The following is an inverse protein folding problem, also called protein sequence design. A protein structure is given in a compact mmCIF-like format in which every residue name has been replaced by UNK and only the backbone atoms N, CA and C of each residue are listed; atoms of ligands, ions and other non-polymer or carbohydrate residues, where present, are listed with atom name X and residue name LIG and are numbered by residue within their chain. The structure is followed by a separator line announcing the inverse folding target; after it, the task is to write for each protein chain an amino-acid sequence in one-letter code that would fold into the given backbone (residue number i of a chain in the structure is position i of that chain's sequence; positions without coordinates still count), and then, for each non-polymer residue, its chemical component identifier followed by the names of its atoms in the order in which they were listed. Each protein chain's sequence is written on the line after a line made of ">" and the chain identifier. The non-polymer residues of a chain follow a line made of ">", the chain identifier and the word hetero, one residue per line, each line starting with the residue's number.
data_IF_994929495277
#
_entry.id   IF_994929495277
#
_cell.length_a   1.000
_cell.length_b   1.000
_cell.length_c   1.000
_cell.angle_alpha   90.00
_cell.angle_beta   90.00
_cell.angle_gamma   90.00
#
_symmetry.space_group_name_H-M   'P 1'
#
loop_
_entity.id
_entity.type
_entity.pdbx_description
1 polymer ?
#
# COMPACT_ATOMS: atom_id res chain seq x y z
N UNK A 1 -1.09 -17.48 -15.00
CA UNK A 1 -2.17 -17.90 -13.87
C UNK A 1 -3.28 -18.57 -14.77
N UNK A 2 -3.37 -19.76 -15.04
CA UNK A 2 -4.80 -20.31 -15.39
C UNK A 2 -6.40 -20.03 -14.45
N UNK A 3 -7.19 -20.32 -14.78
CA UNK A 3 -8.72 -20.55 -13.83
C UNK A 3 -7.94 -21.24 -12.77
N UNK A 4 -7.02 -22.29 -12.46
CA UNK A 4 -6.74 -23.40 -11.84
C UNK A 4 -6.00 -22.47 -10.61
N UNK A 5 -5.33 -21.79 -10.87
CA UNK A 5 -4.06 -20.42 -9.59
C UNK A 5 -5.81 -19.75 -8.68
N UNK A 6 -6.84 -19.42 -9.41
CA UNK A 6 -7.75 -18.42 -8.95
C UNK A 6 -8.50 -19.67 -7.80
N UNK A 7 -9.20 -21.10 -8.61
CA UNK A 7 -9.87 -21.71 -7.61
C UNK A 7 -8.50 -22.13 -6.35
N UNK A 8 -7.84 -22.44 -6.63
CA UNK A 8 -6.59 -22.64 -5.50
C UNK A 8 -6.45 -21.47 -4.58
N UNK A 9 -6.96 -20.44 -4.52
CA UNK A 9 -6.08 -19.31 -3.30
C UNK A 9 -7.48 -19.20 -2.53
N UNK A 10 -7.15 -18.99 -1.17
CA UNK A 10 -7.96 -19.01 0.10
C UNK A 10 -7.39 -17.85 1.20
N UNK A 11 -6.63 -17.19 0.71
CA UNK A 11 -6.24 -15.77 1.39
C UNK A 11 -6.10 -14.38 0.03
N UNK A 12 -6.47 -13.63 0.37
CA UNK A 12 -5.75 -12.31 -0.63
C UNK A 12 -5.38 -11.12 0.51
N UNK A 13 -3.79 -11.54 0.34
CA UNK A 13 -2.95 -9.88 0.94
C UNK A 13 -3.19 -8.66 -0.04
N UNK A 14 -3.56 -7.45 0.14
CA UNK A 14 -3.66 -6.22 -0.47
C UNK A 14 -1.69 -5.28 -0.06
N UNK A 15 -1.24 -4.80 -0.72
CA UNK A 15 -0.79 -3.76 -0.92
C UNK A 15 -1.61 -2.34 -0.59
N UNK A 16 -1.14 -1.31 -0.36
CA UNK A 16 -2.50 -0.44 0.04
C UNK A 16 -2.12 0.98 -0.09
N UNK A 17 -1.44 1.66 -0.53
CA UNK A 17 -0.54 3.12 -1.41
C UNK A 17 -0.61 2.29 -2.86
N UNK A 18 -2.00 3.15 -3.64
CA UNK A 18 -1.43 2.83 -5.33
C UNK A 18 -2.02 1.75 -5.48
N UNK A 19 -2.65 0.57 -4.73
CA UNK A 19 -3.30 -0.51 -4.61
C UNK A 19 -4.76 -0.39 -4.33
N UNK A 20 -5.30 0.09 -3.21
CA UNK A 20 -6.56 0.44 -2.40
C UNK A 20 -6.79 2.00 -2.26
N UNK A 21 -6.26 2.61 -2.39
CA UNK A 21 -5.99 4.46 -2.42
C UNK A 21 -4.63 5.07 -3.01
N UNK A 22 -4.98 6.17 -2.91
CA UNK A 22 -4.00 7.40 -3.07
C UNK A 22 -3.88 8.58 -2.18
N UNK A 23 -2.73 8.81 -1.60
CA UNK A 23 -2.74 9.75 -0.58
C UNK A 23 -1.85 10.52 -0.65
N UNK A 24 -1.24 10.59 -2.46
CA UNK A 24 -0.22 11.62 -2.53
C UNK A 24 -0.65 13.20 -2.22
N UNK A 25 -1.71 13.53 -2.64
CA UNK A 25 -1.99 14.31 -2.82
C UNK A 25 -2.44 15.51 -0.94
N UNK A 26 -2.44 14.42 -0.10
CA UNK A 26 -2.82 14.43 1.22
C UNK A 26 -1.29 14.75 1.97
N UNK A 27 -0.35 13.95 1.54
CA UNK A 27 1.11 13.59 2.29
C UNK A 27 2.07 15.37 1.42
N UNK A 28 1.72 15.30 0.59
CA UNK A 28 2.49 16.78 -0.26
C UNK A 28 2.03 18.08 0.62
N UNK A 29 0.28 18.04 1.23
CA UNK A 29 0.19 19.19 2.20
C UNK A 29 1.23 18.76 2.80
N UNK A 30 1.29 17.62 3.91
CA UNK A 30 1.67 17.72 5.21
C UNK A 30 3.42 17.80 5.70
N UNK A 31 3.81 16.95 3.97
CA UNK A 31 5.09 17.73 3.98
C UNK A 31 5.42 19.05 4.08
N UNK A 32 4.39 19.66 2.88
CA UNK A 32 5.11 21.30 2.79
C UNK A 32 4.34 22.06 4.34
N UNK A 33 3.10 21.77 5.17
CA UNK A 33 3.39 22.39 6.50
C UNK A 33 4.41 21.74 7.14
N UNK A 34 5.15 20.91 7.55
CA UNK A 34 6.56 20.56 8.33
C UNK A 34 7.72 21.78 7.11
N UNK A 35 7.66 21.42 6.18
CA UNK A 35 8.55 22.58 6.09
C UNK A 35 8.28 23.91 6.10
N UNK A 36 7.65 24.49 5.67
CA UNK A 36 7.12 25.74 6.43
C UNK A 36 7.36 25.83 8.22
N UNK A 37 6.91 24.81 8.91
CA UNK A 37 6.94 24.99 10.30
C UNK A 37 8.22 24.90 11.11
N UNK A 38 8.85 24.37 10.53
CA UNK A 38 10.64 24.30 10.99
C UNK A 38 11.32 25.29 9.91
N UNK A 39 11.27 25.81 9.02
CA UNK A 39 11.24 27.38 8.27
C UNK A 39 12.82 26.40 7.49
N UNK A 40 12.52 25.11 7.11
CA UNK A 40 13.17 24.62 5.92
C UNK A 40 12.84 25.31 4.64
N UNK A 41 13.95 25.41 3.95
CA UNK A 41 13.78 26.01 3.04
C UNK A 41 13.95 24.89 1.65
N UNK A 42 13.11 24.77 0.65
CA UNK A 42 12.94 23.84 0.26
C UNK A 42 11.94 24.18 -1.46
N UNK A 43 12.23 23.46 -2.37
CA UNK A 43 10.78 23.64 -3.17
C UNK A 43 9.62 22.99 -2.76
N UNK A 44 8.56 23.86 -3.20
CA UNK A 44 7.01 23.06 -2.53
C UNK A 44 7.29 21.44 -3.86
N UNK A 45 6.35 20.68 -2.35
CA UNK A 45 6.20 19.33 -2.93
C UNK A 45 4.43 19.50 -3.33
N UNK A 46 4.93 18.47 -4.72
CA UNK A 46 3.49 18.16 -5.32
C UNK A 46 3.28 16.66 -4.92
N UNK A 47 1.94 16.55 -5.13
CA UNK A 47 1.43 15.14 -5.52
C UNK A 47 2.59 14.13 -6.37
N UNK A 48 2.75 14.52 -7.45
CA UNK A 48 3.91 13.75 -8.28
C UNK A 48 5.07 13.33 -7.45
N UNK A 49 5.67 14.14 -7.03
CA UNK A 49 6.98 14.31 -5.97
C UNK A 49 6.70 13.16 -5.16
N UNK A 50 5.47 13.07 -4.48
CA UNK A 50 5.18 12.30 -3.54
C UNK A 50 5.44 10.98 -4.07
N UNK A 51 4.31 10.61 -5.20
CA UNK A 51 4.30 9.69 -6.09
C UNK A 51 5.35 8.67 -6.85
N UNK A 52 6.43 9.83 -6.89
CA UNK A 52 7.58 9.22 -7.48
C UNK A 52 8.16 7.91 -6.15
N UNK A 53 8.19 8.69 -4.86
CA UNK A 53 8.91 7.62 -3.96
C UNK A 53 7.61 6.77 -3.14
N UNK A 54 6.19 6.72 -3.48
CA UNK A 54 5.50 6.10 -3.17
C UNK A 54 5.55 4.25 -3.15
N UNK A 55 5.49 3.59 -1.61
CA UNK A 55 5.76 2.21 -2.31
C UNK A 55 6.97 1.99 -1.17
N UNK A 56 7.74 2.87 -1.19
CA UNK A 56 8.76 2.70 -0.11
C UNK A 56 8.69 2.77 1.60
N UNK A 57 9.21 2.37 2.06
CA UNK A 57 9.41 2.93 3.59
C UNK A 57 9.74 4.26 3.64
N UNK A 58 8.93 4.67 4.73
CA UNK A 58 8.86 6.62 5.02
C UNK A 58 9.48 6.98 4.80
N UNK A 59 11.17 6.86 5.40
CA UNK A 59 12.30 7.45 5.72
C UNK A 59 12.98 7.60 4.29
N UNK A 60 12.87 6.28 3.66
CA UNK A 60 13.58 6.21 2.50
C UNK A 60 12.58 7.42 1.26
N UNK A 61 11.04 7.60 1.33
CA UNK A 61 10.54 8.64 0.78
C UNK A 61 11.11 10.36 1.09
N UNK A 62 11.39 10.06 2.12
CA UNK A 62 11.72 11.25 2.73
C UNK A 62 13.31 11.49 2.23
N UNK A 63 13.83 10.96 2.39
CA UNK A 63 15.70 11.05 1.80
C UNK A 63 15.48 11.14 0.72
N UNK A 64 15.13 10.49 -0.39
CA UNK A 64 15.04 10.67 -2.01
C UNK A 64 14.03 11.77 -2.62
N UNK A 65 13.47 12.29 -1.72
CA UNK A 65 12.83 13.66 -2.18
C UNK A 65 13.55 15.08 -1.63
N UNK A 66 13.82 14.92 -0.56
CA UNK A 66 14.57 16.24 0.29
C UNK A 66 15.97 16.22 0.03
N UNK A 67 16.88 15.46 -1.18
CA UNK A 67 18.09 15.29 -1.96
C UNK A 67 18.55 17.00 -1.44
N UNK A 68 19.72 17.03 -0.88
CA UNK A 68 20.59 18.15 -0.33
C UNK A 68 20.60 18.89 0.83
N UNK A 69 19.38 18.60 1.46
CA UNK A 69 18.87 19.28 2.95
C UNK A 69 20.02 18.39 3.52
N UNK A 70 20.26 19.31 5.12
CA UNK A 70 21.25 18.86 5.47
C UNK A 70 20.59 17.39 6.73
N UNK A 71 21.43 16.61 7.04
CA UNK A 71 21.18 15.48 7.95
C UNK A 71 20.11 16.03 9.08
N UNK A 72 20.26 16.90 10.37
CA UNK A 72 19.64 17.32 10.90
C UNK A 72 17.83 17.66 10.64
N UNK A 73 17.94 18.31 9.66
CA UNK A 73 16.73 18.36 8.65
C UNK A 73 16.18 17.45 8.53
N UNK A 74 16.36 16.70 7.87
CA UNK A 74 16.20 15.50 7.12
C UNK A 74 15.76 14.65 8.17
N UNK A 75 16.72 14.29 9.62
CA UNK A 75 15.88 13.64 10.28
C UNK A 75 14.36 14.52 11.55
N UNK A 76 14.30 15.69 11.04
CA UNK A 76 13.25 16.56 11.43
C UNK A 76 12.21 16.13 10.70
N UNK A 77 12.40 16.17 9.27
CA UNK A 77 11.33 15.91 7.98
C UNK A 77 10.62 14.70 8.56
N UNK A 78 11.69 13.26 8.63
CA UNK A 78 11.33 11.93 8.71
C UNK A 78 10.62 11.99 9.39
N UNK A 79 10.53 12.28 11.14
CA UNK A 79 9.88 12.05 12.13
C UNK A 79 8.14 13.20 12.20
N UNK A 80 8.68 14.48 11.86
CA UNK A 80 7.54 14.94 11.79
C UNK A 80 6.01 14.46 10.42
N UNK A 81 7.05 14.52 9.58
CA UNK A 81 5.82 14.20 8.47
C UNK A 81 5.22 13.12 8.40
N UNK A 82 6.07 11.93 9.07
CA UNK A 82 4.91 10.87 9.66
C UNK A 82 4.16 10.98 10.79
N UNK A 83 3.70 11.85 11.49
CA UNK A 83 3.51 12.74 12.11
C UNK A 83 1.92 13.24 11.92
N UNK A 84 2.57 14.04 10.95
CA UNK A 84 1.70 15.03 10.11
C UNK A 84 0.86 13.81 8.86
N UNK A 85 1.68 13.31 8.48
CA UNK A 85 0.71 12.17 7.18
C UNK A 85 -0.91 11.43 7.82
N UNK A 86 -0.27 10.91 9.18
CA UNK A 86 -1.03 10.07 9.85
C UNK A 86 -2.26 11.01 10.50
N UNK A 87 -2.10 12.25 10.70
CA UNK A 87 -3.19 13.25 10.84
C UNK A 87 -3.72 13.65 9.83
N UNK A 88 -3.25 13.90 8.95
CA UNK A 88 -3.95 14.70 7.80
C UNK A 88 -4.82 13.46 6.92
N UNK A 89 -4.40 12.44 7.20
CA UNK A 89 -4.70 11.68 6.24
C UNK A 89 -5.95 10.98 7.11
N UNK A 90 -6.10 11.37 8.47
CA UNK A 90 -6.90 10.74 9.63
C UNK A 90 -8.20 11.62 9.41
N UNK A 91 -7.58 12.69 9.31
CA UNK A 91 -8.81 14.20 8.63
C UNK A 91 -9.70 14.22 7.57
N UNK A 92 -8.27 13.99 6.35
CA UNK A 92 -9.01 13.98 4.70
C UNK A 92 -8.96 12.89 4.36
N UNK A 93 -8.23 11.95 4.22
CA UNK A 93 -7.96 10.72 4.09
C UNK A 93 -7.37 10.85 2.38
N UNK A 94 -7.57 9.77 1.68
CA UNK A 94 -6.92 9.76 0.18
C UNK A 94 -8.46 9.26 -0.42
N UNK A 95 -8.02 9.18 -1.66
CA UNK A 95 -8.50 9.09 -3.34
C UNK A 95 -9.02 7.17 -3.18
N UNK A 96 -9.53 6.31 -2.52
CA UNK A 96 -10.19 5.27 -3.01
C UNK A 96 -10.18 5.18 -4.34
N UNK A 97 -9.62 4.02 -5.12
CA UNK A 97 -9.59 3.94 -6.26
C UNK A 97 -11.01 3.22 -7.23
N UNK A 98 -11.53 3.28 -8.19
CA UNK A 98 -12.56 3.47 -8.71
C UNK A 98 -12.84 1.48 -8.29
N UNK A 99 -14.31 1.13 -7.46
CA UNK A 99 -14.67 0.07 -7.07
C UNK A 99 -13.94 -1.14 -6.32
N UNK A 100 -13.33 0.00 -5.01
CA UNK A 100 -12.61 -0.44 -4.07
C UNK A 100 -13.01 -1.04 -3.18
N UNK A 101 -13.81 0.02 -2.61
CA UNK A 101 -15.29 0.03 -1.51
C UNK A 101 -15.58 -1.02 -1.81
N UNK A 102 -16.74 -1.13 -3.15
CA UNK A 102 -17.38 -1.99 -3.29
C UNK A 102 -16.72 -3.31 -3.40
N UNK A 103 -15.83 -3.40 -4.00
CA UNK A 103 -14.89 -4.69 -4.15
C UNK A 103 -14.59 -5.70 -3.11
N UNK A 104 -13.99 -4.87 -1.86
CA UNK A 104 -13.17 -5.25 -0.99
C UNK A 104 -14.67 -5.53 -0.18
N UNK A 105 -16.16 -5.26 -0.34
CA UNK A 105 -16.68 -5.68 0.82
C UNK A 105 -17.25 -7.05 -0.09
N UNK A 106 -17.36 -6.79 -1.22
CA UNK A 106 -17.80 -8.52 -2.10
C UNK A 106 -16.89 -9.33 -2.13
N UNK A 107 -15.72 -9.42 -1.93
CA UNK A 107 -14.17 -10.28 -1.60
C UNK A 107 -14.69 -10.81 -0.40
N UNK A 108 -14.38 -9.84 0.85
CA UNK A 108 -14.77 -10.57 2.00
C UNK A 108 -15.71 -11.52 2.42
N UNK A 109 -16.79 -11.68 1.47
CA UNK A 109 -17.43 -12.63 1.85
C UNK A 109 -17.45 -14.05 1.23
N UNK A 110 -15.96 -14.09 0.45
CA UNK A 110 -15.43 -15.41 -0.08
C UNK A 110 -13.93 -15.44 0.81
N UNK A 111 -13.34 -14.27 0.77
CA UNK A 111 -11.94 -14.52 1.10
C UNK A 111 -11.57 -13.89 2.64
N UNK A 112 -10.48 -14.89 3.34
CA UNK A 112 -9.90 -13.28 4.45
C UNK A 112 -9.22 -12.53 3.44
N UNK A 113 -9.01 -11.44 4.36
CA UNK A 113 -8.44 -10.52 3.37
C UNK A 113 -7.25 -9.80 4.40
N UNK A 114 -6.18 -9.59 4.23
CA UNK A 114 -5.26 -9.01 4.39
C UNK A 114 -4.50 -7.69 3.89
N UNK A 115 -3.75 -6.74 4.70
CA UNK A 115 -3.06 -5.77 4.00
C UNK A 115 -1.53 -5.95 4.66
N UNK A 116 -0.64 -5.77 3.55
CA UNK A 116 0.80 -5.52 4.03
C UNK A 116 1.49 -4.48 3.47
N UNK A 117 1.65 -3.65 4.06
CA UNK A 117 2.90 -2.19 3.40
C UNK A 117 3.49 -1.93 3.54
N UNK A 118 4.78 -0.49 2.98
CA UNK A 118 5.72 -0.08 3.65
C UNK A 118 5.51 1.12 4.23
N UNK A 119 4.16 1.62 5.07
CA UNK A 119 4.17 2.52 5.49
C UNK A 119 4.08 2.41 6.93
N UNK A 120 4.31 3.74 7.59
CA UNK A 120 4.83 3.90 9.19
C UNK A 120 3.54 3.53 10.00
N UNK A 121 4.15 3.04 11.28
CA UNK A 121 3.20 2.70 12.36
C UNK A 121 1.81 3.71 12.38
N UNK A 122 0.52 2.98 12.62
CA UNK A 122 -0.43 3.60 12.35
C UNK A 122 -1.28 4.51 11.16
N UNK A 123 -0.98 3.96 10.49
CA UNK A 123 -1.27 4.43 8.90
C UNK A 123 -2.45 3.66 8.52
N UNK A 124 -2.21 2.19 8.32
CA UNK A 124 -3.24 1.05 7.83
C UNK A 124 -4.53 1.51 9.17
N UNK A 125 -4.23 1.36 10.12
CA UNK A 125 -5.63 1.57 11.48
C UNK A 125 -6.30 2.87 10.80
N UNK A 126 -5.58 3.98 10.07
CA UNK A 126 -5.77 5.10 9.79
C UNK A 126 -6.75 5.11 8.73
N UNK A 127 -6.35 4.62 7.32
CA UNK A 127 -6.94 3.98 6.23
C UNK A 127 -8.17 3.48 6.73
N UNK A 128 -8.20 1.99 7.71
CA UNK A 128 -9.26 1.11 8.17
C UNK A 128 -10.11 1.57 8.42
N UNK A 129 -10.07 3.08 9.72
CA UNK A 129 -11.22 3.56 10.18
C UNK A 129 -11.65 4.46 9.07
N UNK A 130 -11.38 5.74 8.54
CA UNK A 130 -11.77 6.59 7.48
C UNK A 130 -12.59 5.65 6.63
N UNK A 131 -12.21 4.73 5.64
CA UNK A 131 -12.56 3.69 4.62
C UNK A 131 -14.08 3.30 5.19
N UNK A 132 -14.18 2.78 6.28
CA UNK A 132 -14.83 2.01 7.15
C UNK A 132 -14.48 0.54 6.64
N UNK A 133 -13.69 0.50 6.11
CA UNK A 133 -13.48 -1.02 5.59
C UNK A 133 -12.41 -2.18 6.80
N UNK A 134 -12.18 -1.33 7.84
CA UNK A 134 -11.48 -1.97 9.09
C UNK A 134 -12.42 -3.38 9.23
N UNK A 135 -13.82 -3.88 8.91
CA UNK A 135 -14.55 -4.79 9.48
C UNK A 135 -14.22 -5.48 8.22
N UNK A 136 -13.64 -5.19 7.07
CA UNK A 136 -13.27 -6.05 6.31
C UNK A 136 -11.85 -7.29 5.79
N UNK A 137 -10.98 -6.66 6.97
CA UNK A 137 -9.45 -7.08 6.64
C UNK A 137 -9.62 -7.54 8.26
N UNK A 138 -8.92 -8.88 8.13
CA UNK A 138 -8.77 -9.88 9.43
C UNK A 138 -7.06 -9.52 10.25
N UNK A 139 -6.29 -8.84 9.45
CA UNK A 139 -5.23 -8.71 10.28
C UNK A 139 -4.62 -7.98 8.66
N UNK A 140 -3.31 -7.36 9.46
CA UNK A 140 -2.18 -6.01 8.51
C UNK A 140 -1.07 -6.09 9.20
N UNK A 141 -0.05 -5.72 8.40
CA UNK A 141 1.73 -5.54 8.95
C UNK A 141 2.11 -4.46 8.34
N UNK A 142 2.66 -3.94 8.50
CA UNK A 142 3.31 -2.71 7.99
C UNK A 142 4.87 -2.52 8.30
N UNK A 143 6.02 -1.91 7.75
CA UNK A 143 7.27 -1.33 7.88
C UNK A 143 7.73 -0.48 9.15
N UNK A 144 6.23 0.06 9.64
CA UNK A 144 6.20 1.16 10.57
C UNK A 144 6.42 0.35 11.88
N UNK A 145 5.70 -0.86 12.32
CA UNK A 145 5.39 -1.76 12.97
C UNK A 145 6.43 -2.68 13.43
N UNK A 146 7.41 -2.98 12.32
CA UNK A 146 8.25 -3.96 12.35
C UNK A 146 9.64 -3.80 12.05
N UNK A 147 9.87 -2.80 11.56
CA UNK A 147 11.09 -2.41 11.02
C UNK A 147 11.48 -3.42 9.99
N UNK A 148 10.88 -4.87 9.28
CA UNK A 148 11.17 -5.45 8.40
C UNK A 148 10.74 -5.08 7.08
N UNK A 149 10.88 -5.56 6.56
CA UNK A 149 10.95 -5.83 5.01
C UNK A 149 9.43 -5.93 4.46
N UNK A 150 8.57 -5.43 3.14
CA UNK A 150 7.79 -6.02 2.78
C UNK A 150 7.56 -8.16 2.37
N UNK A 151 8.98 -8.47 2.08
CA UNK A 151 8.50 -9.83 2.25
C UNK A 151 8.86 -10.45 3.61
N UNK A 152 9.19 -9.84 4.78
CA UNK A 152 9.51 -10.29 5.68
C UNK A 152 8.15 -10.33 6.82
N UNK A 153 7.48 -9.22 6.52
CA UNK A 153 6.09 -8.89 7.02
C UNK A 153 5.09 -9.26 6.23
N UNK A 154 5.23 -9.92 4.85
CA UNK A 154 3.94 -11.05 4.14
C UNK A 154 4.04 -12.34 4.82
N UNK A 155 5.59 -12.77 4.99
CA UNK A 155 5.64 -14.15 5.44
C UNK A 155 5.64 -14.16 6.79
N UNK A 156 5.25 -13.05 7.82
CA UNK A 156 4.88 -12.66 8.85
C UNK A 156 2.97 -13.01 9.14
N UNK A 157 2.38 -12.15 8.15
CA UNK A 157 1.11 -12.44 8.23
C UNK A 157 0.84 -13.61 8.17
N UNK A 158 1.59 -14.76 6.66
CA UNK A 158 1.07 -15.49 6.35
C UNK A 158 1.06 -17.01 7.62
N UNK A 159 2.01 -16.60 8.41
CA UNK A 159 3.27 -17.71 9.42
C UNK A 159 1.75 -17.40 10.43
N UNK A 160 1.21 -16.24 11.01
CA UNK A 160 0.71 -16.09 12.42
C UNK A 160 -0.76 -16.16 12.14
N UNK A 161 -1.24 -16.45 10.70
CA UNK A 161 -2.86 -16.56 10.33
C UNK A 161 -2.90 -17.64 10.01
N UNK A 162 -1.86 -18.85 9.53
CA UNK A 162 -1.80 -20.12 9.31
C UNK A 162 -2.34 -19.97 7.56
N UNK A 163 -1.88 -19.51 6.77
CA UNK A 163 -2.50 -19.23 5.40
C UNK A 163 -1.43 -20.34 4.71
N UNK A 164 -2.51 -21.10 3.61
CA UNK A 164 -1.74 -21.68 3.02
C UNK A 164 -1.87 -21.69 1.07
N UNK A 165 -2.66 -20.58 1.15
CA UNK A 165 -2.74 -20.69 -0.56
C UNK A 165 -2.65 -19.02 -0.89
N UNK A 166 -1.86 -18.23 -0.19
CA UNK A 166 -2.04 -16.86 -0.79
C UNK A 166 -1.42 -16.30 -1.97
N UNK A 167 -2.46 -15.25 -2.25
CA UNK A 167 -1.56 -14.28 -3.41
C UNK A 167 -1.59 -13.17 -2.78
N UNK A 168 -0.27 -11.95 -2.77
CA UNK A 168 -0.50 -10.57 -3.33
C UNK A 168 -0.66 -9.97 -4.32
N UNK A 169 -1.94 -8.85 -4.16
CA UNK A 169 -1.74 -7.95 -4.91
C UNK A 169 -1.28 -6.46 -4.74
N UNK A 170 -0.95 -6.29 -5.50
CA UNK A 170 0.13 -4.59 -5.26
C UNK A 170 0.22 -3.73 -7.10
N UNK A 171 0.69 -3.12 -6.57
CA UNK A 171 1.09 -1.62 -8.11
C UNK A 171 2.70 -2.29 -8.17
N UNK A 172 3.80 -1.68 -7.52
CA UNK A 172 5.21 -1.69 -7.46
C UNK A 172 5.75 -2.66 -7.43
N UNK A 173 7.06 -2.91 -8.31
CA UNK A 173 8.52 -3.81 -7.97
C UNK A 173 8.39 -4.21 -7.15
N UNK A 174 8.37 -3.49 -5.77
CA UNK A 174 8.35 -3.88 -4.21
C UNK A 174 7.35 -5.04 -4.17
N UNK A 175 6.33 -5.06 -4.47
CA UNK A 175 5.49 -6.20 -4.09
C UNK A 175 5.54 -7.35 -5.09
N UNK A 176 5.72 -7.44 -5.99
CA UNK A 176 6.47 -8.44 -7.25
C UNK A 176 7.95 -8.89 -6.59
N UNK A 177 8.45 -8.22 -5.98
CA UNK A 177 9.78 -9.00 -5.48
C UNK A 177 9.50 -9.23 -3.56
N UNK A 178 8.60 -9.18 -3.15
CA UNK A 178 8.16 -9.74 -1.93
C UNK A 178 7.58 -10.94 -2.14
N UNK A 179 6.02 -11.06 -2.93
CA UNK A 179 5.38 -11.93 -3.47
C UNK A 179 6.67 -13.34 -4.04
N UNK A 180 7.43 -13.03 -4.74
CA UNK A 180 8.47 -13.37 -5.28
C UNK A 180 9.46 -14.06 -4.60
N UNK A 181 9.74 -13.35 -3.15
CA UNK A 181 10.28 -13.96 -1.80
C UNK A 181 9.72 -14.80 -1.34
N UNK A 182 8.62 -14.52 -0.95
CA UNK A 182 7.78 -15.47 -0.25
C UNK A 182 6.94 -16.57 -0.70
N UNK A 183 7.23 -16.45 -2.31
CA UNK A 183 6.67 -17.93 -3.25
C UNK A 183 5.12 -17.97 -3.34
N UNK A 184 4.75 -16.61 -3.50
CA UNK A 184 3.36 -16.15 -3.48
C UNK A 184 2.73 -16.47 -4.59
N UNK A 185 1.80 -16.04 -5.31
CA UNK A 185 1.06 -15.43 -6.92
C UNK A 185 1.54 -14.01 -6.40
N UNK A 186 1.94 -13.08 -7.63
CA UNK A 186 1.82 -11.62 -7.75
C UNK A 186 0.46 -11.45 -8.87
N UNK A 187 -0.40 -10.50 -8.20
CA UNK A 187 -1.71 -10.12 -9.18
C UNK A 187 -1.17 -8.58 -9.12
N UNK A 188 -0.46 -7.82 -10.39
CA UNK A 188 -0.25 -6.51 -10.85
C UNK A 188 -2.03 -5.74 -10.75
N UNK A 189 -1.85 -4.62 -10.26
CA UNK A 189 -2.68 -3.76 -10.49
C UNK A 189 -1.87 -2.09 -11.23
N UNK A 190 -2.12 -1.87 -12.33
CA UNK A 190 -1.64 -0.98 -13.54
C UNK A 190 -1.73 0.26 -13.40
N UNK A 191 -2.73 0.58 -12.73
CA UNK A 191 -3.53 1.83 -12.10
C UNK A 191 -3.08 2.61 -10.92
N UNK A 192 -1.64 2.04 -10.54
CA UNK A 192 -1.20 2.51 -9.44
C UNK A 192 0.31 2.88 -9.98
N UNK A 193 1.28 3.45 -8.78
CA UNK A 193 2.51 4.46 -9.05
C UNK A 193 3.12 3.45 -10.14
N UNK A 194 3.50 1.90 -9.50
CA UNK A 194 4.60 1.34 -9.88
C UNK A 194 4.46 0.77 -11.73
N UNK A 195 5.22 0.30 -12.36
CA UNK A 195 5.32 -0.13 -13.73
C UNK A 195 6.38 -1.46 -13.33
N UNK A 196 5.66 -2.85 -13.67
CA UNK A 196 5.61 -4.31 -13.04
C UNK A 196 5.57 -4.63 -14.37
N UNK A 197 6.67 -5.79 -14.97
CA UNK A 197 6.64 -6.63 -16.05
C UNK A 197 6.87 -8.26 -15.49
N UNK A 198 6.00 -9.20 -15.96
CA UNK A 198 6.20 -10.48 -15.82
C UNK A 198 5.72 -10.84 -14.62
N UNK A 199 4.02 -10.10 -13.99
CA UNK A 199 3.20 -10.22 -13.29
C UNK A 199 2.24 -11.85 -13.47
N UNK A 200 2.09 -12.58 -12.34
CA UNK A 200 1.35 -13.69 -12.89
C UNK A 200 -0.30 -13.66 -13.86
N UNK A 201 -0.47 -11.92 -13.49
CA UNK A 201 -1.90 -11.39 -13.64
C UNK A 201 -1.46 -9.74 -13.61
N UNK A 202 -2.55 -9.04 -14.26
CA UNK A 202 -2.74 -7.53 -14.33
C UNK A 202 -3.86 -7.10 -14.96
N UNK A 203 -4.34 -6.16 -14.19
CA UNK A 203 -5.72 -5.47 -14.13
C UNK A 203 -5.53 -4.30 -14.23
N UNK A 204 -6.75 -3.63 -14.98
CA UNK A 204 -6.09 -1.82 -15.06
C UNK A 204 -7.64 -1.68 -14.40
N UNK A 205 -8.16 -2.43 -13.47
CA UNK A 205 -9.10 -1.74 -12.64
C UNK A 205 -9.05 -2.62 -11.81
N UNK A 206 -9.95 -1.94 -10.09
CA UNK A 206 -10.10 -2.81 -9.56
C UNK A 206 -11.45 -3.63 -9.53
N UNK A 207 -12.18 -3.01 -10.24
CA UNK A 207 -13.65 -3.78 -10.55
C UNK A 207 -13.62 -5.29 -11.41
N UNK A 208 -11.85 -5.30 -12.67
CA UNK A 208 -12.03 -6.34 -13.19
C UNK A 208 -11.15 -7.86 -12.68
N UNK A 209 -10.10 -7.27 -11.53
CA UNK A 209 -9.95 -7.86 -10.31
C UNK A 209 -10.90 -8.84 -9.46
N UNK A 210 -11.45 -7.52 -8.94
CA UNK A 210 -12.63 -8.22 -8.52
C UNK A 210 -13.90 -9.08 -9.16
N UNK A 211 -14.11 -9.11 -10.18
CA UNK A 211 -15.01 -9.83 -10.84
C UNK A 211 -14.17 -11.18 -11.27
N UNK A 212 -12.47 -10.94 -11.76
CA UNK A 212 -11.83 -12.05 -11.67
C UNK A 212 -11.60 -13.04 -10.64
N UNK A 213 -11.74 -12.50 -9.62
CA UNK A 213 -11.38 -13.31 -8.12
C UNK A 213 -12.62 -13.80 -7.63
N UNK A 214 -13.73 -13.24 -8.30
CA UNK A 214 -15.47 -13.81 -7.68
C UNK A 214 -15.80 -15.02 -9.14
N UNK A 215 -14.98 -15.65 -9.89
CA UNK A 215 -15.01 -16.12 -11.15
C UNK A 215 -16.22 -15.35 -12.02
N UNK A 216 -16.65 -14.54 -11.77
CA UNK A 216 -17.76 -13.71 -13.48
C UNK A 216 -16.45 -13.57 -14.43
N UNK A 217 -15.36 -13.33 -14.47
CA UNK A 217 -14.36 -12.74 -15.53
C UNK A 217 -13.74 -14.32 -15.60
N UNK A 218 -13.82 -14.42 -16.78
CA UNK A 218 -13.29 -15.70 -17.85
C UNK A 218 -11.67 -14.84 -17.97
N UNK A 219 -11.14 -16.23 -18.14
CA UNK A 219 -9.81 -15.33 -18.32
C UNK A 219 -9.04 -15.54 -19.58
#
# INVERSE_FOLDING_TARGET
>A
MDASSRAATDAIVFDLDGTLWDTCETCAIGWNLVLDRNAIRFRTITADDVRAVAGKPHEQCIRETFVGVPEPQILTLIAETQLEDNRLVAEQGGVLYPNVEDGIWQLRARYPLFIVSNCQAGYIETFLAWSTLGPCFRDFECWGNTGRTKAENLALLIARNGLRRTMLVGDTPGDQAAARECGVPFVYVDYGFGVCRGADRSFSSFGDLTRWLLGDLRA
#
